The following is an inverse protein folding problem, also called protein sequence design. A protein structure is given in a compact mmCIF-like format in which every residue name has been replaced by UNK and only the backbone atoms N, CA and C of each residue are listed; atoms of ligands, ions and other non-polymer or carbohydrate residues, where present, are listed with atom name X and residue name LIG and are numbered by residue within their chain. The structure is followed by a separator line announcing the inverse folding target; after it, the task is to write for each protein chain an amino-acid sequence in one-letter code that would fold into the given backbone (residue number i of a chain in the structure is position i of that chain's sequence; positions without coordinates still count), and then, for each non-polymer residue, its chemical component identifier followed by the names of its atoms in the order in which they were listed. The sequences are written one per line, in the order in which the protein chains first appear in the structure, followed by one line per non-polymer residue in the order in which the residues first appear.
data_IF_628821126636
#
_entry.id   IF_628821126636
#
_cell.length_a   1.000
_cell.length_b   1.000
_cell.length_c   1.000
_cell.angle_alpha   90.00
_cell.angle_beta   90.00
_cell.angle_gamma   90.00
#
_symmetry.space_group_name_H-M   'P 1'
#
loop_
_entity.id
_entity.type
_entity.pdbx_description
1 polymer ?
#
# COMPACT_ATOMS: atom_id res chain seq x y z
N UNK A 1 -14.02 -8.46 -10.12
CA UNK A 1 -13.00 -7.90 -9.80
C UNK A 1 -11.73 -8.46 -8.74
N UNK A 2 -10.39 -8.96 -9.27
CA UNK A 2 -9.66 -9.18 -8.42
C UNK A 2 -8.90 -7.62 -7.97
N UNK A 3 -9.00 -7.50 -6.65
CA UNK A 3 -8.01 -6.33 -6.28
C UNK A 3 -7.07 -6.10 -6.64
N UNK A 4 -6.53 -5.30 -7.08
CA UNK A 4 -4.65 -4.90 -7.72
C UNK A 4 -3.92 -5.09 -6.15
N UNK A 5 -2.69 -5.72 -5.84
CA UNK A 5 -1.71 -5.80 -5.48
C UNK A 5 -1.44 -4.88 -4.26
N UNK A 6 -1.61 -3.62 -5.04
CA UNK A 6 -1.41 -2.16 -3.70
C UNK A 6 -2.22 -2.82 -3.20
N UNK A 7 -4.01 -2.39 -3.50
CA UNK A 7 -4.74 -2.47 -3.07
C UNK A 7 -4.82 -3.27 -1.38
N UNK A 8 -4.74 -4.53 -2.33
CA UNK A 8 -4.92 -5.63 -0.95
C UNK A 8 -3.71 -5.85 -0.48
N UNK A 9 -2.09 -5.18 -0.74
CA UNK A 9 -1.43 -4.82 0.40
C UNK A 9 -1.92 -3.68 1.36
N UNK A 10 -2.38 -2.49 0.73
CA UNK A 10 -2.84 -1.31 2.07
C UNK A 10 -3.76 -1.73 2.93
N UNK A 11 -4.81 -2.55 2.22
CA UNK A 11 -5.74 -3.09 3.14
C UNK A 11 -5.00 -4.56 4.16
N UNK A 12 -4.41 -5.28 3.59
CA UNK A 12 -3.55 -6.34 4.81
C UNK A 12 -2.78 -5.78 5.35
N UNK A 13 -1.65 -4.28 5.33
CA UNK A 13 -0.61 -4.48 6.55
C UNK A 13 -0.79 -2.86 6.68
N UNK A 14 -1.79 -2.05 6.19
CA UNK A 14 -1.72 -0.72 7.08
C UNK A 14 -3.05 -0.87 8.10
N UNK A 15 -4.43 -1.26 6.81
CA UNK A 15 -5.63 -1.55 7.83
C UNK A 15 -5.89 -2.30 8.65
N UNK A 16 -5.53 -3.68 8.54
CA UNK A 16 -5.95 -4.68 9.56
C UNK A 16 -4.56 -5.24 10.27
N UNK A 17 -3.10 -4.85 10.22
CA UNK A 17 -2.37 -4.40 10.71
C UNK A 17 -1.31 -3.56 11.41
N UNK A 18 -2.19 -2.31 10.96
CA UNK A 18 -1.72 -0.82 11.53
C UNK A 18 -0.56 -0.53 11.08
N UNK A 19 0.24 -0.94 9.89
CA UNK A 19 1.63 -1.16 9.51
C UNK A 19 1.98 0.64 8.70
N UNK A 20 2.74 1.28 9.17
CA UNK A 20 3.23 2.71 8.64
C UNK A 20 3.30 2.45 7.12
N UNK A 21 2.83 3.93 6.34
CA UNK A 21 2.62 3.93 5.39
C UNK A 21 4.05 3.30 4.46
N UNK A 22 5.21 3.96 5.35
CA UNK A 22 6.46 4.36 4.90
C UNK A 22 7.13 2.52 4.45
N UNK A 23 6.33 1.87 5.67
CA UNK A 23 7.26 0.33 5.67
C UNK A 23 6.36 -0.01 4.32
N UNK A 24 5.46 0.21 3.76
CA UNK A 24 4.47 -0.74 2.68
C UNK A 24 4.98 0.22 1.71
N UNK A 25 5.60 1.15 1.48
CA UNK A 25 6.19 1.77 0.47
C UNK A 25 7.68 1.25 -0.12
N UNK A 26 8.70 0.80 1.25
CA UNK A 26 9.85 0.07 0.94
C UNK A 26 9.56 -1.38 0.74
N UNK A 27 8.53 -2.27 1.13
CA UNK A 27 8.28 -2.87 0.75
C UNK A 27 7.61 -3.31 -0.51
N UNK A 28 6.71 -2.54 -0.79
CA UNK A 28 6.09 -2.56 -2.08
C UNK A 28 7.63 -2.08 -3.43
N UNK A 29 8.66 -1.48 -3.28
CA UNK A 29 9.88 -1.08 -3.95
C UNK A 29 10.87 -2.46 -3.58
N UNK A 30 10.79 -3.11 -2.79
CA UNK A 30 11.76 -4.43 -2.73
C UNK A 30 11.86 -5.18 -3.52
N UNK A 31 9.85 -6.09 -2.71
CA UNK A 31 9.80 -6.61 -3.00
C UNK A 31 9.26 -7.30 -4.65
N UNK A 32 8.46 -5.88 -4.71
CA UNK A 32 7.55 -5.99 -6.10
C UNK A 32 8.18 -4.88 -7.55
N UNK A 33 9.44 -4.52 -6.92
CA UNK A 33 10.05 -3.55 -7.34
C UNK A 33 9.20 -2.36 -8.11
N UNK A 34 7.99 -2.21 -7.54
CA UNK A 34 7.55 -1.29 -7.30
C UNK A 34 7.39 0.44 -6.72
N UNK A 35 8.36 1.20 -7.04
CA UNK A 35 8.43 2.35 -6.70
C UNK A 35 7.05 3.37 -6.91
N UNK A 36 6.76 4.12 -5.82
CA UNK A 36 5.88 4.77 -5.56
C UNK A 36 5.83 5.74 -4.29
N UNK A 37 5.28 6.99 -5.16
CA UNK A 37 5.59 8.24 -4.19
C UNK A 37 4.32 8.11 -2.87
N UNK A 38 4.90 8.20 -2.15
CA UNK A 38 4.03 8.09 -0.61
C UNK A 38 2.53 8.68 -1.13
N UNK A 39 2.58 10.10 -1.32
CA UNK A 39 1.01 10.86 -1.41
C UNK A 39 0.31 10.23 -2.37
N UNK A 40 1.05 8.85 -3.21
CA UNK A 40 0.17 8.28 -3.88
C UNK A 40 -0.61 7.10 -3.24
N UNK A 41 0.07 6.30 -2.23
CA UNK A 41 -0.21 5.33 -1.22
C UNK A 41 -1.56 6.15 -1.00
N UNK A 42 -1.05 7.24 -0.75
CA UNK A 42 -2.03 7.82 1.24
C UNK A 42 -3.51 7.95 0.06
N UNK A 43 -3.54 8.42 -1.19
CA UNK A 43 -4.61 8.87 -1.86
C UNK A 43 -5.44 7.37 -2.06
N UNK A 44 -4.62 6.13 -2.61
CA UNK A 44 -5.36 5.11 -2.78
C UNK A 44 -5.97 4.72 -1.33
N UNK A 45 -4.92 5.32 -0.10
CA UNK A 45 -5.55 4.50 0.89
C UNK A 45 -6.92 5.42 1.25
N UNK A 46 -6.55 6.12 0.94
CA UNK A 46 -8.41 7.25 1.31
C UNK A 46 -9.10 7.12 0.63
N UNK A 47 -9.05 6.39 -0.24
CA UNK A 47 -10.18 6.09 -1.63
C UNK A 47 -10.49 4.63 -1.13
N UNK A 48 -9.90 3.50 -0.16
CA UNK A 48 -9.90 2.47 0.51
C UNK A 48 -11.20 2.29 1.94
N UNK A 49 -10.77 3.73 2.49
CA UNK A 49 -11.92 3.60 3.54
C UNK A 49 -13.21 3.93 3.37
#
# INVERSE_FOLDING_TARGET
MRPDLITQTLKTYVIQKGKDLKVIQRYLSVKYKLVMDEKVLLKRLENLS
#
